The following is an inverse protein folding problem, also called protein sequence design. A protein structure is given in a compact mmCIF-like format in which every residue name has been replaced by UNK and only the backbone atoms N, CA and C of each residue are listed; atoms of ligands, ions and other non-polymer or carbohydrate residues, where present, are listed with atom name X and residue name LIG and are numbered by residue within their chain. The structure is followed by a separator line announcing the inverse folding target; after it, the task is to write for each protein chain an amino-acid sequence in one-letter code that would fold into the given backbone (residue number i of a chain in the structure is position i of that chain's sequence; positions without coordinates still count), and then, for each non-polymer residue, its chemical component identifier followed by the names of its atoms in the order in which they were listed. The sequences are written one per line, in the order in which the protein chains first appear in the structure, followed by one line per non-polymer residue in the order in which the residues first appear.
data_IF_984867690700
#
_entry.id   IF_984867690700
#
_cell.length_a   1.000
_cell.length_b   1.000
_cell.length_c   1.000
_cell.angle_alpha   90.00
_cell.angle_beta   90.00
_cell.angle_gamma   90.00
#
_symmetry.space_group_name_H-M   'P 1'
#
loop_
_entity.id
_entity.type
_entity.pdbx_description
1 polymer ?
#
# COMPACT_ATOMS: atom_id res chain seq x y z
N UNK A 1 11.28 -41.13 -0.40
CA UNK A 1 10.48 -42.72 -1.21
C UNK A 1 9.60 -41.96 -2.33
N UNK A 2 9.87 -42.45 -3.16
CA UNK A 2 8.41 -42.49 -4.19
C UNK A 2 7.09 -43.88 -4.05
N UNK A 3 6.21 -43.51 -4.09
CA UNK A 3 5.28 -44.58 -4.18
C UNK A 3 4.45 -44.47 -5.20
N UNK A 4 4.56 -45.30 -6.51
CA UNK A 4 4.11 -45.61 -7.29
C UNK A 4 3.62 -44.40 -8.58
N UNK A 5 5.48 -43.81 -8.72
CA UNK A 5 5.56 -42.92 -9.77
C UNK A 5 4.91 -41.26 -8.95
N UNK A 6 4.45 -40.99 -7.76
CA UNK A 6 4.58 -40.15 -7.12
C UNK A 6 5.46 -39.48 -5.91
N UNK A 7 5.84 -38.17 -6.62
CA UNK A 7 6.87 -37.59 -5.47
C UNK A 7 6.46 -37.53 -4.04
N UNK A 8 6.67 -37.81 -2.91
CA UNK A 8 6.64 -37.75 -1.69
C UNK A 8 7.21 -36.48 -1.12
N UNK A 9 6.33 -35.54 -0.57
CA UNK A 9 7.13 -34.89 0.04
C UNK A 9 6.30 -34.09 1.60
N UNK A 10 7.31 -33.78 2.42
CA UNK A 10 7.23 -33.30 3.52
C UNK A 10 6.26 -32.25 3.39
N UNK A 11 5.75 -32.05 4.99
CA UNK A 11 4.78 -30.90 5.16
C UNK A 11 5.23 -28.88 4.67
N UNK A 12 6.97 -29.76 5.55
CA UNK A 12 7.60 -28.39 5.23
C UNK A 12 7.87 -27.69 3.97
N UNK A 13 8.12 -28.92 2.97
CA UNK A 13 7.93 -29.01 1.33
C UNK A 13 7.21 -28.31 0.77
N UNK A 14 5.80 -28.44 1.14
CA UNK A 14 4.73 -28.00 1.26
C UNK A 14 4.28 -27.19 1.09
N UNK A 15 4.14 -26.88 2.62
CA UNK A 15 3.93 -25.15 3.01
C UNK A 15 5.09 -24.38 2.43
N UNK A 16 6.15 -24.39 1.96
CA UNK A 16 7.53 -23.74 1.35
C UNK A 16 7.54 -23.33 -0.17
N UNK A 17 6.20 -24.38 -1.15
CA UNK A 17 5.80 -24.33 -2.09
C UNK A 17 4.75 -23.20 -2.10
N UNK A 18 3.81 -23.74 -1.25
CA UNK A 18 2.88 -22.58 -1.25
C UNK A 18 3.02 -21.42 -1.17
N UNK A 19 4.18 -21.46 0.03
CA UNK A 19 4.27 -19.60 0.39
C UNK A 19 4.97 -18.80 -0.71
N UNK A 20 6.15 -19.99 -1.34
CA UNK A 20 6.73 -19.33 -2.60
C UNK A 20 5.59 -18.80 -3.77
N UNK A 21 4.42 -19.74 -3.78
CA UNK A 21 3.51 -19.55 -4.68
C UNK A 21 2.55 -18.06 -4.40
N UNK A 22 2.55 -17.90 -3.28
CA UNK A 22 2.02 -16.75 -2.53
C UNK A 22 2.43 -15.55 -2.79
N UNK A 23 3.70 -15.57 -2.43
CA UNK A 23 4.50 -14.41 -2.49
C UNK A 23 4.82 -13.49 -4.10
N UNK A 24 5.00 -14.84 -4.95
CA UNK A 24 5.32 -14.93 -6.23
C UNK A 24 3.69 -14.05 -7.06
N UNK A 25 3.20 -14.54 -6.50
CA UNK A 25 1.84 -14.44 -7.27
C UNK A 25 0.97 -13.12 -6.64
N UNK A 26 1.27 -12.96 -4.99
CA UNK A 26 0.11 -12.11 -4.93
C UNK A 26 1.25 -10.77 -4.22
N UNK A 27 2.09 -10.65 -4.60
CA UNK A 27 2.96 -9.66 -4.39
C UNK A 27 1.68 -8.65 -4.19
N UNK A 28 2.21 -6.76 -3.72
CA UNK A 28 1.32 -5.82 -3.97
C UNK A 28 -0.16 -5.97 -4.22
N UNK A 29 -0.71 -7.01 -3.33
CA UNK A 29 -2.19 -6.96 -3.46
C UNK A 29 -3.13 -6.02 -2.74
N UNK A 30 -4.22 -5.59 -3.17
CA UNK A 30 -5.22 -4.44 -2.61
C UNK A 30 -6.29 -5.52 -2.00
N UNK A 31 -6.60 -4.95 -1.37
CA UNK A 31 -7.75 -5.54 -0.39
C UNK A 31 -8.81 -4.91 0.30
N UNK A 32 -10.25 -4.54 0.00
CA UNK A 32 -11.26 -3.85 1.02
C UNK A 32 -11.61 -4.72 1.74
N UNK A 33 -11.55 -4.58 2.88
CA UNK A 33 -12.28 -5.40 4.05
C UNK A 33 -12.79 -4.63 5.29
N UNK A 34 -13.17 -4.82 6.59
CA UNK A 34 -13.56 -4.61 7.59
C UNK A 34 -12.35 -5.23 8.73
N UNK A 35 -12.23 -3.95 9.63
CA UNK A 35 -11.15 -4.60 10.54
C UNK A 35 -11.82 -5.32 11.76
N UNK A 36 -12.16 -6.82 11.79
CA UNK A 36 -12.50 -7.62 12.67
C UNK A 36 -12.09 -7.41 14.13
N UNK A 37 -10.60 -7.97 14.04
CA UNK A 37 -10.38 -7.16 15.37
C UNK A 37 -8.42 -6.62 14.88
N UNK A 38 -8.46 -5.83 16.19
CA UNK A 38 -7.23 -5.20 16.28
C UNK A 38 -6.24 -5.41 17.45
N UNK A 39 -4.85 -5.72 17.45
CA UNK A 39 -4.26 -6.47 18.46
C UNK A 39 -3.18 -5.34 18.26
N UNK A 40 -2.55 -4.54 18.90
CA UNK A 40 -1.37 -3.74 18.89
C UNK A 40 0.36 -4.89 20.18
N UNK A 41 0.82 -5.04 19.80
CA UNK A 41 2.17 -5.80 20.52
C UNK A 41 2.87 -4.89 20.86
N UNK A 42 4.09 -4.89 22.19
CA UNK A 42 4.48 -4.30 22.28
C UNK A 42 6.18 -4.27 21.58
N UNK A 43 6.02 -5.16 20.78
CA UNK A 43 7.05 -5.39 19.25
C UNK A 43 7.16 -3.78 18.97
N UNK A 44 5.65 -3.49 18.41
CA UNK A 44 5.37 -2.36 17.42
C UNK A 44 4.99 -2.80 15.92
N UNK A 45 4.83 -4.36 16.51
CA UNK A 45 3.62 -4.72 15.52
C UNK A 45 2.48 -5.02 15.69
N UNK A 46 1.34 -5.04 14.70
CA UNK A 46 -0.29 -4.68 14.88
C UNK A 46 -0.57 -6.10 14.21
N UNK A 47 -1.02 -6.80 14.90
CA UNK A 47 -1.73 -8.06 14.21
C UNK A 47 -3.75 -7.98 14.48
N UNK A 48 -3.84 -7.73 13.19
CA UNK A 48 -5.50 -7.49 12.87
C UNK A 48 -6.04 -8.87 11.99
N UNK A 49 -7.38 -8.84 11.74
CA UNK A 49 -8.18 -9.87 11.64
C UNK A 49 -9.09 -9.12 10.43
N UNK A 50 -8.82 -8.91 9.20
CA UNK A 50 -9.47 -8.34 7.70
C UNK A 50 -10.85 -9.41 7.72
N UNK A 51 -12.24 -8.85 7.76
CA UNK A 51 -13.32 -9.70 7.46
C UNK A 51 -14.20 -8.78 6.29
N UNK A 52 -14.16 -10.08 5.27
CA UNK A 52 -15.37 -9.54 4.51
C UNK A 52 -17.06 -10.12 5.24
N UNK A 53 -18.06 -9.97 3.89
CA UNK A 53 -19.29 -10.55 4.31
C UNK A 53 -19.47 -12.38 4.39
N UNK A 54 -18.15 -12.81 4.17
CA UNK A 54 -18.25 -14.46 4.04
C UNK A 54 -16.63 -15.36 4.42
N UNK A 55 -15.68 -14.16 4.13
CA UNK A 55 -14.32 -14.77 5.03
C UNK A 55 -13.64 -13.82 5.49
N UNK A 56 -12.57 -14.38 6.67
CA UNK A 56 -11.78 -13.93 7.16
C UNK A 56 -10.53 -13.96 6.43
N UNK A 57 -9.15 -13.09 7.05
CA UNK A 57 -8.19 -13.19 7.23
C UNK A 57 -7.23 -13.12 7.82
N UNK A 58 -6.32 -13.16 8.35
CA UNK A 58 -5.56 -12.78 9.02
C UNK A 58 -4.06 -11.55 8.52
N UNK A 59 -3.64 -10.31 9.59
CA UNK A 59 -2.96 -9.91 8.79
C UNK A 59 -2.12 -9.17 9.54
N UNK A 60 -0.72 -8.65 9.84
CA UNK A 60 0.06 -7.96 10.00
C UNK A 60 0.69 -6.85 9.61
N UNK A 61 0.89 -5.70 10.29
CA UNK A 61 1.86 -4.55 10.37
C UNK A 61 3.02 -4.64 10.60
N UNK A 62 4.21 -4.84 10.22
CA UNK A 62 5.29 -4.88 10.72
C UNK A 62 5.82 -3.40 11.42
N UNK A 63 6.50 -3.46 12.61
CA UNK A 63 6.54 -2.40 13.10
C UNK A 63 6.92 -0.98 12.48
N UNK A 64 7.85 -1.34 11.31
CA UNK A 64 8.35 0.10 10.71
C UNK A 64 7.37 0.49 9.77
N UNK A 65 6.02 -0.19 8.93
CA UNK A 65 5.03 0.30 8.54
C UNK A 65 4.37 0.61 9.68
N UNK A 66 3.69 -0.02 10.48
CA UNK A 66 3.28 1.33 11.77
C UNK A 66 2.90 2.19 11.96
N UNK A 67 4.35 2.55 12.39
CA UNK A 67 4.94 3.61 12.63
C UNK A 67 4.89 4.72 11.29
N UNK A 68 4.91 3.89 10.16
CA UNK A 68 4.26 4.98 8.77
C UNK A 68 2.69 5.35 8.88
N UNK A 69 1.98 4.53 9.08
CA UNK A 69 0.75 4.94 9.08
C UNK A 69 0.21 5.95 9.83
N UNK A 70 -0.52 6.97 8.75
CA UNK A 70 -1.13 8.41 8.95
C UNK A 70 -2.52 8.04 9.94
N UNK A 71 -2.97 7.27 9.51
CA UNK A 71 -4.59 6.54 10.24
C UNK A 71 -4.40 5.21 11.47
N UNK A 72 -4.39 5.18 12.70
CA UNK A 72 -4.29 3.73 13.78
C UNK A 72 -5.51 3.04 12.95
N UNK A 73 -5.25 1.59 12.75
CA UNK A 73 -6.56 0.66 12.44
C UNK A 73 -7.29 0.55 13.85
N UNK A 74 -8.23 0.20 13.56
CA UNK A 74 -9.54 -0.01 14.90
C UNK A 74 -10.13 -0.59 14.35
N UNK A 75 -10.25 -1.41 15.15
CA UNK A 75 -12.08 -2.52 15.13
C UNK A 75 -13.07 -2.11 14.54
N UNK A 76 -13.86 -2.68 13.58
CA UNK A 76 -15.30 -2.17 13.12
C UNK A 76 -14.87 -1.23 11.46
N UNK A 77 -13.59 -0.38 11.42
CA UNK A 77 -13.35 0.30 10.30
C UNK A 77 -13.00 -0.24 8.90
N UNK A 78 -14.24 -0.06 8.30
CA UNK A 78 -13.93 -0.64 6.62
C UNK A 78 -12.56 -0.04 6.05
N UNK A 79 -11.48 -0.68 5.26
CA UNK A 79 -10.45 0.22 5.13
C UNK A 79 -9.96 -1.13 3.93
N UNK A 80 -9.25 -0.26 2.95
CA UNK A 80 -8.39 -0.75 1.77
C UNK A 80 -7.11 -1.01 2.43
N UNK A 81 -6.66 -1.46 2.00
CA UNK A 81 -5.27 -2.47 2.51
C UNK A 81 -4.00 -2.82 0.97
N UNK A 82 -3.48 -2.38 0.86
CA UNK A 82 -1.82 -2.82 0.09
C UNK A 82 -1.10 -3.94 1.00
N UNK A 83 -0.68 -4.69 0.66
CA UNK A 83 0.18 -5.78 0.88
C UNK A 83 0.38 -7.23 0.12
N UNK A 84 1.47 -7.67 0.83
CA UNK A 84 2.00 -9.07 0.48
C UNK A 84 1.33 -10.60 0.95
N UNK A 85 0.63 -11.14 0.18
CA UNK A 85 0.32 -12.55 0.97
C UNK A 85 0.92 -13.58 0.68
N UNK A 86 1.25 -13.85 2.45
CA UNK A 86 2.29 -15.35 2.33
C UNK A 86 1.41 -16.29 3.54
N UNK A 87 2.76 -16.74 3.70
CA UNK A 87 1.70 -18.36 4.69
C UNK A 87 2.64 -18.26 5.49
N UNK A 88 2.04 -18.13 6.86
CA UNK A 88 2.60 -18.26 8.28
C UNK A 88 3.18 -19.83 8.20
N UNK A 89 4.35 -20.41 7.52
CA UNK A 89 4.37 -21.80 7.64
C UNK A 89 4.18 -22.92 8.82
N UNK A 90 4.70 -22.11 9.90
CA UNK A 90 4.32 -23.29 11.15
C UNK A 90 3.23 -23.88 11.35
N UNK A 91 2.13 -23.30 11.19
CA UNK A 91 0.61 -23.34 10.89
C UNK A 91 0.01 -23.54 9.41
N UNK A 92 0.52 -23.51 9.07
CA UNK A 92 -0.15 -23.18 7.39
C UNK A 92 -1.01 -22.34 6.99
N UNK A 93 -1.37 -21.33 8.02
CA UNK A 93 -2.20 -20.03 7.95
C UNK A 93 -1.49 -19.28 6.89
N UNK A 94 -2.50 -18.61 6.10
CA UNK A 94 -2.79 -17.39 5.35
C UNK A 94 -2.25 -16.00 6.07
N UNK A 95 -1.31 -15.02 5.77
CA UNK A 95 -1.05 -14.02 6.34
C UNK A 95 -0.77 -13.10 5.40
N UNK A 96 -1.80 -11.88 5.77
CA UNK A 96 -1.47 -10.27 4.72
C UNK A 96 -0.21 -10.00 5.33
N UNK A 97 0.79 -9.24 4.81
CA UNK A 97 1.79 -8.23 5.26
C UNK A 97 1.32 -7.04 5.00
N UNK A 98 0.47 -6.22 6.02
CA UNK A 98 0.18 -5.42 5.22
C UNK A 98 1.41 -4.04 5.20
N UNK A 99 1.57 -3.40 4.07
CA UNK A 99 2.26 -1.68 3.78
C UNK A 99 1.70 -0.98 4.21
N UNK A 100 0.30 -0.52 3.20
CA UNK A 100 -0.27 0.50 3.50
C UNK A 100 -1.93 -0.22 4.05
N UNK A 101 -2.32 1.05 4.98
CA UNK A 101 -3.62 0.97 4.79
C UNK A 101 -4.18 2.32 5.11
N UNK A 102 -5.46 2.06 3.96
CA UNK A 102 -5.86 3.29 4.13
C UNK A 102 -7.62 3.27 4.61
N UNK A 103 -8.79 3.94 5.52
CA UNK A 103 -10.02 3.71 5.33
C UNK A 103 -10.84 3.96 4.36
N UNK A 104 -11.70 3.43 4.57
CA UNK A 104 -13.05 3.16 3.13
C UNK A 104 -13.27 4.96 2.63
N UNK A 105 -13.52 5.29 1.50
CA UNK A 105 -13.81 6.49 0.75
C UNK A 105 -12.10 7.28 0.70
N UNK A 106 -10.88 6.87 1.11
CA UNK A 106 -9.72 7.11 1.02
C UNK A 106 -8.72 6.35 -0.12
N UNK A 107 -9.38 5.09 0.22
CA UNK A 107 -9.02 3.97 -1.10
C UNK A 107 -9.17 4.14 -2.29
N UNK A 108 -10.20 4.34 -2.25
CA UNK A 108 -11.15 4.60 -3.87
C UNK A 108 -10.08 5.86 -4.92
N UNK A 109 -9.53 6.92 -4.38
CA UNK A 109 -9.03 7.69 -4.32
C UNK A 109 -7.56 7.65 -4.77
N UNK A 110 -7.28 6.63 -3.90
CA UNK A 110 -5.59 6.70 -3.91
C UNK A 110 -5.29 5.49 -4.86
N UNK A 111 -6.27 4.42 -5.28
CA UNK A 111 -6.69 3.64 -6.17
C UNK A 111 -6.67 4.10 -8.00
N UNK A 112 -7.40 5.42 -7.71
CA UNK A 112 -7.78 6.06 -8.84
C UNK A 112 -6.47 6.67 -9.15
N UNK A 113 -5.99 7.50 -8.09
CA UNK A 113 -4.21 8.05 -8.09
C UNK A 113 -3.73 6.88 -8.55
N UNK A 114 -2.63 5.68 -8.14
CA UNK A 114 -1.68 5.05 -8.79
C UNK A 114 -2.30 4.64 -10.15
N UNK A 115 -3.40 4.42 -10.68
CA UNK A 115 -3.93 3.95 -12.07
C UNK A 115 -3.75 5.19 -12.79
N UNK A 116 -3.66 6.21 -11.99
CA UNK A 116 -3.12 7.47 -12.90
C UNK A 116 -2.12 7.76 -13.25
N UNK A 117 -0.83 7.66 -12.28
CA UNK A 117 0.45 7.85 -11.75
C UNK A 117 1.23 6.66 -12.64
N UNK A 118 0.65 5.29 -12.63
CA UNK A 118 0.80 4.15 -13.53
C UNK A 118 1.12 4.66 -15.55
N UNK A 119 -0.15 5.16 -15.37
CA UNK A 119 -0.36 5.78 -16.80
C UNK A 119 0.22 6.68 -17.71
N UNK A 120 0.55 8.18 -16.82
CA UNK A 120 1.38 9.17 -16.86
C UNK A 120 2.81 8.62 -17.01
N UNK A 121 3.56 7.96 -16.47
CA UNK A 121 4.29 7.24 -16.16
C UNK A 121 4.65 6.46 -17.61
N UNK A 122 3.70 5.73 -17.75
CA UNK A 122 3.89 4.64 -19.27
C UNK A 122 3.55 5.75 -20.31
N UNK A 123 3.06 7.50 -20.04
CA UNK A 123 2.82 7.91 -21.14
C UNK A 123 4.07 8.76 -21.15
N UNK A 124 5.61 9.03 -20.32
CA UNK A 124 6.68 8.95 -20.54
C UNK A 124 6.79 10.47 -20.19
N UNK A 125 5.58 10.84 -19.15
CA UNK A 125 5.52 12.58 -18.87
C UNK A 125 6.08 12.78 -17.74
N UNK A 126 6.75 11.53 -17.04
CA UNK A 126 7.78 11.95 -15.87
C UNK A 126 9.31 11.62 -16.08
N UNK A 127 9.52 11.11 -17.50
CA UNK A 127 10.49 10.87 -18.29
C UNK A 127 11.76 11.90 -17.62
N UNK A 128 12.88 11.75 -17.37
CA UNK A 128 14.08 12.61 -17.32
C UNK A 128 14.54 13.42 -18.62
N UNK A 129 14.28 12.12 -19.72
CA UNK A 129 14.69 13.32 -20.72
C UNK A 129 13.57 14.62 -21.48
N UNK A 130 12.31 13.72 -21.07
CA UNK A 130 11.75 14.94 -21.04
C UNK A 130 11.45 16.61 -20.33
N UNK A 131 12.25 16.52 -19.26
CA UNK A 131 12.69 17.39 -18.41
C UNK A 131 13.37 18.34 -18.61
N UNK A 132 12.43 19.78 -19.30
CA UNK A 132 13.68 20.84 -19.36
C UNK A 132 14.03 21.46 -18.32
N UNK A 133 15.37 22.13 -18.46
CA UNK A 133 16.27 22.79 -17.88
C UNK A 133 15.29 23.57 -17.03
N UNK A 134 15.49 24.26 -15.71
CA UNK A 134 14.78 25.01 -14.68
C UNK A 134 15.81 25.90 -14.90
N UNK A 135 15.18 27.40 -15.89
CA UNK A 135 15.88 28.39 -15.67
C UNK A 135 16.40 29.08 -14.93
N UNK A 136 17.38 29.67 -14.85
CA UNK A 136 18.29 30.20 -13.21
C UNK A 136 17.40 31.78 -12.50
N UNK A 137 16.21 32.23 -13.61
CA UNK A 137 16.08 33.41 -13.37
C UNK A 137 14.52 33.04 -14.30
N UNK A 138 13.52 32.50 -13.75
CA UNK A 138 12.03 32.45 -14.27
C UNK A 138 11.29 33.65 -14.73
N UNK A 139 11.24 34.22 -15.76
CA UNK A 139 10.51 34.88 -15.92
C UNK A 139 9.03 35.44 -16.56
N UNK A 140 8.66 33.83 -15.89
CA UNK A 140 7.12 33.89 -16.12
C UNK A 140 6.91 32.88 -14.56
N UNK A 141 5.83 33.21 -14.11
CA UNK A 141 5.88 32.39 -13.25
C UNK A 141 4.05 31.52 -13.56
N UNK A 142 3.99 30.26 -13.93
CA UNK A 142 2.41 30.05 -13.78
C UNK A 142 2.15 29.14 -12.43
N UNK A 143 1.07 29.92 -11.47
CA UNK A 143 0.42 29.32 -10.49
C UNK A 143 -0.85 28.48 -10.67
N UNK A 144 -0.45 27.31 -10.24
CA UNK A 144 -1.91 26.42 -10.17
C UNK A 144 -1.98 25.96 -8.92
N UNK A 145 -3.20 26.45 -8.30
CA UNK A 145 -4.03 26.31 -6.73
C UNK A 145 -5.21 26.53 -7.44
N UNK A 146 -6.05 26.17 -5.70
CA UNK A 146 -7.48 26.26 -5.42
C UNK A 146 -8.33 27.63 -5.57
N UNK A 147 -9.25 27.93 -6.11
CA UNK A 147 -9.88 29.24 -6.20
C UNK A 147 -9.84 29.82 -4.65
N UNK A 148 -9.80 28.95 -3.58
CA UNK A 148 -9.67 29.32 -2.40
C UNK A 148 -8.35 29.75 -1.57
N UNK A 149 -7.02 29.17 -2.17
CA UNK A 149 -5.85 29.00 -1.54
C UNK A 149 -5.00 30.74 -1.71
N UNK A 150 -5.13 30.35 -0.34
CA UNK A 150 -3.82 31.54 0.21
C UNK A 150 -2.69 32.04 -0.06
N UNK A 151 -2.03 31.05 -1.20
CA UNK A 151 -0.99 31.00 -1.95
C UNK A 151 0.24 31.60 -2.70
N UNK A 152 -1.84 32.30 -3.74
CA UNK A 152 -2.01 33.09 -4.50
C UNK A 152 -1.23 34.62 -3.99
N UNK A 153 -2.02 34.51 -3.02
CA UNK A 153 -1.55 35.94 -2.00
C UNK A 153 -0.56 35.90 -1.87
N UNK A 154 -0.06 35.24 -1.18
CA UNK A 154 1.90 35.33 -0.23
C UNK A 154 2.75 35.05 -1.65
N UNK A 155 2.45 34.43 -2.76
CA UNK A 155 3.06 34.90 -3.94
C UNK A 155 3.63 36.59 -4.21
N UNK A 156 1.92 37.26 -4.45
CA UNK A 156 2.41 38.20 -4.99
C UNK A 156 2.79 39.32 -4.26
N UNK A 157 2.61 38.76 -2.92
CA UNK A 157 3.21 39.01 -1.27
C UNK A 157 4.56 40.04 -1.69
N UNK A 158 5.14 38.55 -1.76
CA UNK A 158 6.37 38.35 -2.09
C UNK A 158 7.25 38.85 -3.22
N UNK A 159 6.29 38.82 -4.30
CA UNK A 159 6.98 39.30 -5.51
C UNK A 159 7.19 41.04 -5.29
N UNK A 160 6.08 41.39 -5.14
CA UNK A 160 6.02 42.91 -4.41
C UNK A 160 6.73 43.38 -3.49
N UNK A 161 7.62 42.98 -2.94
CA UNK A 161 8.78 42.67 -2.06
C UNK A 161 10.28 43.30 -2.41
N UNK A 162 10.33 42.64 -3.62
CA UNK A 162 11.87 42.47 -3.98
C UNK A 162 11.93 43.08 -5.79
#
# INVERSE_FOLDING_TARGET
MNIAGHSILTITQVANQVKYTLEKNYANLWIQGEIASCKPYPSGHIYLTLKDGQSELSAVIFSPYAKQLKHKPVSGLKVTVNGDLSLYSPRGQFQLQIRNLYPTGQGELWLEYEALKEKLELEGLFSQESKKQIPRFPHRIGIITSSEGAVLRDILQVLNRR
#
